data_IF_708845975502
#
_entry.id   IF_708845975502
#
_cell.length_a   1.000
_cell.length_b   1.000
_cell.length_c   1.000
_cell.angle_alpha   90.00
_cell.angle_beta   90.00
_cell.angle_gamma   90.00
#
_symmetry.space_group_name_H-M   'P 1'
#
loop_
_entity.id
_entity.type
_entity.pdbx_description
1 polymer ?
#
# COMPACT_ATOMS: atom_id res chain seq x y z
N UNK A 1 1.67 8.64 -12.75
CA UNK A 1 2.71 8.09 -11.98
C UNK A 1 1.55 7.41 -10.46
N UNK A 2 1.62 6.16 -10.90
CA UNK A 2 0.87 5.59 -9.89
C UNK A 2 0.49 5.00 -8.64
N UNK A 3 0.13 5.84 -8.09
CA UNK A 3 0.43 5.77 -6.22
C UNK A 3 -0.24 4.51 -5.51
N UNK A 4 1.34 3.52 -4.72
CA UNK A 4 0.18 2.21 -4.19
C UNK A 4 0.81 2.25 -2.76
N UNK A 5 -0.44 1.77 -2.09
CA UNK A 5 -0.44 2.13 -0.96
C UNK A 5 -0.46 0.66 0.17
N UNK A 6 0.11 0.41 1.53
CA UNK A 6 0.63 -0.70 2.37
C UNK A 6 -1.30 -1.21 2.94
N UNK A 7 -1.09 -2.58 2.38
CA UNK A 7 -2.00 -2.91 2.83
C UNK A 7 -2.49 -2.56 4.24
N UNK A 8 -1.29 -2.94 5.01
CA UNK A 8 -1.67 -3.24 6.56
C UNK A 8 -1.73 -1.71 7.05
N UNK A 9 -0.85 -0.52 6.53
CA UNK A 9 -1.01 0.57 7.56
C UNK A 9 -1.59 1.77 6.49
N UNK A 10 -2.33 1.64 5.26
CA UNK A 10 -3.25 2.39 4.26
C UNK A 10 -1.67 3.31 3.90
N UNK A 11 -0.52 3.20 4.37
CA UNK A 11 0.66 4.01 4.02
C UNK A 11 1.17 4.21 2.35
N UNK A 12 1.62 5.43 2.16
CA UNK A 12 2.32 5.27 0.50
C UNK A 12 3.46 4.43 0.85
N UNK A 13 3.69 3.74 -0.70
CA UNK A 13 4.46 2.92 -0.78
C UNK A 13 5.58 3.17 -1.80
N UNK A 14 6.71 3.62 -1.20
CA UNK A 14 8.32 4.12 -1.95
C UNK A 14 8.36 2.78 -3.37
N UNK A 15 8.44 3.16 -4.47
CA UNK A 15 9.33 2.52 -5.14
C UNK A 15 10.17 2.79 -5.14
N UNK A 16 11.21 1.27 -5.17
CA UNK A 16 12.54 1.25 -5.38
C UNK A 16 12.43 0.43 -6.67
N UNK A 17 13.77 1.03 -7.66
CA UNK A 17 13.71 0.61 -8.59
C UNK A 17 15.08 0.54 -8.99
N UNK A 18 16.25 -0.96 -9.19
CA UNK A 18 17.77 -1.58 -9.07
C UNK A 18 17.79 -2.10 -10.28
N UNK A 19 18.84 -2.22 -10.86
CA UNK A 19 19.26 -3.57 -11.29
C UNK A 19 18.45 -4.43 -12.13
N UNK A 20 17.21 -3.70 -12.77
CA UNK A 20 16.00 -4.32 -13.92
C UNK A 20 15.03 -4.08 -12.99
N UNK A 21 15.47 -4.93 -11.40
CA UNK A 21 14.10 -5.19 -10.70
C UNK A 21 13.24 -3.67 -10.13
N UNK A 22 12.04 -3.92 -10.19
CA UNK A 22 11.05 -2.94 -9.41
C UNK A 22 10.44 -3.53 -7.79
N UNK A 23 10.78 -3.15 -6.72
CA UNK A 23 9.85 -3.72 -5.44
C UNK A 23 8.98 -2.45 -4.97
N UNK A 24 8.46 -2.55 -3.98
CA UNK A 24 7.79 -1.36 -3.31
C UNK A 24 7.93 -1.83 -1.76
N UNK A 25 8.50 -0.44 -0.54
CA UNK A 25 8.79 -0.66 0.37
C UNK A 25 8.00 0.19 1.44
N UNK A 26 7.39 -0.66 1.99
CA UNK A 26 6.47 0.49 3.06
C UNK A 26 7.60 0.92 4.15
N UNK A 27 7.59 2.21 4.56
CA UNK A 27 8.51 3.56 5.02
C UNK A 27 7.92 2.86 6.26
N UNK A 28 7.02 2.81 6.60
CA UNK A 28 5.92 2.86 8.16
C UNK A 28 6.35 1.43 8.68
N UNK A 29 6.21 0.12 7.94
CA UNK A 29 5.80 -0.91 8.29
C UNK A 29 7.31 -1.64 8.42
N UNK A 30 8.57 -0.60 7.51
CA UNK A 30 9.79 -0.99 7.44
C UNK A 30 9.78 -2.45 6.93
N UNK A 31 8.84 -2.73 5.72
CA UNK A 31 9.04 -4.12 5.14
C UNK A 31 8.58 -3.94 3.36
N UNK A 32 9.30 -4.96 3.07
CA UNK A 32 8.96 -5.04 1.20
C UNK A 32 7.15 -5.71 1.63
N UNK A 33 6.71 -4.97 0.41
CA UNK A 33 5.42 -5.41 -0.18
C UNK A 33 5.82 -5.95 -1.54
N UNK A 34 4.73 -6.86 -1.64
CA UNK A 34 4.41 -7.42 -3.07
C UNK A 34 3.68 -7.09 -3.83
N UNK A 35 4.06 -6.81 -5.07
CA UNK A 35 3.07 -6.20 -5.88
C UNK A 35 1.60 -7.04 -6.12
N UNK A 36 1.57 -8.16 -5.43
CA UNK A 36 0.44 -8.81 -5.87
C UNK A 36 -0.67 -8.19 -4.52
N UNK A 37 -0.20 -7.65 -3.60
CA UNK A 37 -0.74 -7.69 -2.13
C UNK A 37 -0.64 -5.97 -1.97
N UNK A 38 -0.49 -4.80 -2.84
CA UNK A 38 -0.31 -3.46 -2.74
C UNK A 38 -1.58 -3.56 -3.10
N UNK A 39 -2.22 -1.94 -2.42
CA UNK A 39 -3.53 -1.11 -2.60
C UNK A 39 -3.39 -0.26 -4.02
N UNK A 40 -4.45 -0.24 -4.55
CA UNK A 40 -4.67 1.38 -5.70
C UNK A 40 -5.10 2.50 -4.46
N UNK A 41 -5.10 3.37 -5.12
CA UNK A 41 -5.84 4.38 -4.18
C UNK A 41 -7.45 3.85 -4.11
N UNK A 42 -7.88 3.56 -4.90
CA UNK A 42 -9.27 2.91 -4.58
C UNK A 42 -9.22 1.67 -3.69
N UNK A 43 -8.70 0.79 -3.64
CA UNK A 43 -8.37 -0.28 -2.57
C UNK A 43 -8.30 0.25 -1.35
N UNK A 44 -7.39 1.34 -1.35
CA UNK A 44 -6.90 2.04 0.02
C UNK A 44 -8.36 2.73 0.78
N UNK A 45 -8.98 3.71 -0.52
CA UNK A 45 -10.06 4.36 0.22
C UNK A 45 -11.43 3.35 0.47
N UNK A 46 -11.74 1.93 -0.40
CA UNK A 46 -12.21 1.07 0.01
C UNK A 46 -12.13 0.90 1.48
N UNK A 47 -11.08 0.09 2.06
CA UNK A 47 -10.60 -0.39 2.85
C UNK A 47 -10.90 0.90 4.14
N UNK A 48 -10.59 2.05 3.95
CA UNK A 48 -10.40 2.93 4.98
C UNK A 48 -12.06 3.08 5.26
N UNK A 49 -12.78 3.29 4.53
CA UNK A 49 -14.28 3.40 4.68
C UNK A 49 -14.92 2.62 5.81
N UNK A 50 -14.34 1.01 5.04
CA UNK A 50 -14.82 -0.13 5.55
C UNK A 50 -14.34 -0.22 7.33
N UNK A 51 -13.08 0.89 7.52
CA UNK A 51 -12.55 0.92 9.44
C UNK A 51 -13.58 2.05 9.89
N UNK A 52 -13.80 2.70 8.83
CA UNK A 52 -14.76 3.69 9.70
C UNK A 52 -16.48 3.53 10.38
N UNK A 53 -16.22 2.58 9.84
CA UNK A 53 -18.04 2.34 9.98
C UNK A 53 -17.92 0.81 10.95
N UNK A 54 -17.60 1.04 12.21
CA UNK A 54 -17.57 -0.16 13.22
C UNK A 54 -19.36 0.08 13.55
N UNK A 55 -19.96 -1.35 12.50
CA UNK A 55 -21.42 -1.59 12.92
C UNK A 55 -21.45 -1.01 14.58
N UNK A 56 -22.59 -0.30 14.90
CA UNK A 56 -23.06 -0.55 16.19
C UNK A 56 -24.01 -1.81 16.24
#
# INVERSE_FOLDING_TARGET
MEDYYCPKCFDKLERLSGCGAVGYMCNTCKRLVSRKNILSYQERMAKIKQKENPEE
#
